data_IF_689601207347
#
_entry.id   IF_689601207347
#
_cell.length_a   1.000
_cell.length_b   1.000
_cell.length_c   1.000
_cell.angle_alpha   90.00
_cell.angle_beta   90.00
_cell.angle_gamma   90.00
#
_symmetry.space_group_name_H-M   'P 1'
#
loop_
_entity.id
_entity.type
_entity.pdbx_description
1 polymer ?
#
# COMPACT_ATOMS: atom_id res chain seq x y z
N UNK A 1 -10.07 4.16 -16.94
CA UNK A 1 -9.76 4.15 -15.85
C UNK A 1 -8.55 3.45 -15.27
N UNK A 2 -8.62 2.79 -15.84
CA UNK A 2 -7.65 1.61 -15.58
C UNK A 2 -5.91 2.11 -16.19
N UNK A 3 -6.53 2.63 -17.32
CA UNK A 3 -4.26 3.16 -18.31
C UNK A 3 -3.74 4.62 -17.57
N UNK A 4 -5.46 5.52 -16.61
CA UNK A 4 -4.56 6.47 -15.77
C UNK A 4 -3.59 5.84 -14.68
N UNK A 5 -4.27 5.01 -14.31
CA UNK A 5 -3.76 4.27 -13.11
C UNK A 5 -2.38 3.33 -13.31
N UNK A 6 -2.56 2.84 -14.44
CA UNK A 6 -0.87 2.26 -14.87
C UNK A 6 -0.13 2.96 -14.99
N UNK A 7 -0.60 4.28 -15.64
CA UNK A 7 0.55 5.02 -16.05
C UNK A 7 1.27 5.93 -14.69
N UNK A 8 0.81 5.86 -13.75
CA UNK A 8 0.99 6.46 -12.12
C UNK A 8 1.79 5.57 -11.61
N UNK A 9 1.08 4.24 -11.78
CA UNK A 9 2.05 3.05 -10.95
C UNK A 9 3.16 3.02 -11.60
N UNK A 10 3.19 3.21 -12.78
CA UNK A 10 4.76 2.88 -13.31
C UNK A 10 5.57 3.80 -12.95
N UNK A 11 5.35 5.42 -13.13
CA UNK A 11 6.50 6.40 -12.39
C UNK A 11 6.07 6.45 -10.51
N UNK A 12 5.50 5.93 -9.99
CA UNK A 12 5.66 5.70 -8.53
C UNK A 12 7.33 5.31 -8.08
N UNK A 13 8.08 5.88 -7.37
CA UNK A 13 9.49 5.29 -6.87
C UNK A 13 8.93 5.04 -5.28
N UNK A 14 9.98 4.53 -4.84
CA UNK A 14 10.58 3.79 -3.47
C UNK A 14 10.53 4.92 -2.74
N UNK A 15 10.61 6.23 -2.93
CA UNK A 15 10.91 7.52 -2.30
C UNK A 15 9.43 8.18 -2.35
N UNK A 16 8.46 8.15 -3.15
CA UNK A 16 7.08 8.22 -2.88
C UNK A 16 5.99 7.76 -2.01
N UNK A 17 6.46 6.69 -1.68
CA UNK A 17 6.38 5.27 -1.13
C UNK A 17 6.65 5.99 0.64
N UNK A 18 7.61 5.97 0.59
CA UNK A 18 8.38 6.55 1.74
C UNK A 18 7.73 8.21 2.51
N UNK A 19 7.42 8.89 1.24
CA UNK A 19 6.94 10.43 1.94
C UNK A 19 5.51 9.97 2.32
N UNK A 20 4.93 9.53 1.66
CA UNK A 20 3.39 8.92 1.75
C UNK A 20 3.35 8.40 3.40
N UNK A 21 4.10 7.28 3.22
CA UNK A 21 4.34 6.63 4.26
C UNK A 21 4.39 6.99 6.02
N UNK A 22 5.45 8.09 5.48
CA UNK A 22 5.61 9.49 6.64
C UNK A 22 4.53 10.63 6.87
N UNK A 23 4.05 11.25 5.68
CA UNK A 23 2.87 11.97 5.95
C UNK A 23 2.06 11.30 6.83
N UNK A 24 1.67 10.16 7.12
CA UNK A 24 0.88 8.85 7.52
C UNK A 24 1.45 8.22 8.71
N UNK A 25 2.86 9.11 9.28
CA UNK A 25 3.25 8.81 10.96
C UNK A 25 4.12 7.27 10.68
N UNK A 26 4.10 6.56 9.32
CA UNK A 26 4.52 5.55 9.33
C UNK A 26 6.02 5.77 8.93
N UNK A 27 7.03 4.99 9.72
CA UNK A 27 8.46 4.98 9.40
C UNK A 27 8.96 3.74 9.00
N UNK A 28 9.14 3.52 7.96
CA UNK A 28 9.56 2.40 7.46
C UNK A 28 10.94 2.00 7.18
N UNK A 29 11.56 1.10 7.45
CA UNK A 29 12.84 0.35 8.05
C UNK A 29 13.30 0.58 6.07
N UNK A 30 14.62 0.20 5.45
CA UNK A 30 14.71 0.20 4.10
C UNK A 30 14.35 -1.09 3.34
N UNK A 31 14.24 -2.38 4.28
CA UNK A 31 13.11 -3.72 4.18
C UNK A 31 12.33 -3.46 4.36
N UNK A 32 11.44 -2.73 5.16
CA UNK A 32 9.97 -2.95 4.73
C UNK A 32 9.55 -1.58 3.75
N UNK A 33 10.17 -0.58 3.98
CA UNK A 33 10.05 0.30 2.11
C UNK A 33 9.87 -0.37 1.07
N UNK A 34 11.14 -1.32 0.92
CA UNK A 34 11.58 -2.06 -0.16
C UNK A 34 10.26 -3.05 -0.61
N UNK A 35 10.13 -3.81 0.62
CA UNK A 35 8.91 -4.67 0.57
C UNK A 35 7.54 -3.41 0.17
N UNK A 36 7.45 -2.69 0.50
CA UNK A 36 5.92 -2.26 0.55
C UNK A 36 5.66 -1.68 -0.90
N UNK A 37 7.03 -0.76 -1.48
CA UNK A 37 7.06 -0.36 -2.75
C UNK A 37 7.12 -1.65 -3.54
N UNK A 38 7.57 -3.07 -3.99
CA UNK A 38 7.37 -3.80 -5.06
C UNK A 38 5.77 -4.54 -4.34
N UNK A 39 5.23 -4.73 -3.29
CA UNK A 39 4.27 -4.90 -3.24
C UNK A 39 3.39 -4.10 -3.61
N UNK A 40 3.18 -2.98 -3.30
CA UNK A 40 2.10 -2.14 -4.05
C UNK A 40 1.88 -2.13 -5.41
N UNK A 41 3.06 -1.93 -6.48
CA UNK A 41 3.88 -2.29 -8.05
C UNK A 41 3.31 -3.58 -8.07
N UNK A 42 2.85 -4.56 -7.59
CA UNK A 42 2.86 -5.96 -8.03
C UNK A 42 1.23 -6.19 -7.83
N UNK A 43 0.88 -5.79 -6.74
CA UNK A 43 -0.40 -5.93 -6.71
C UNK A 43 -1.52 -5.46 -6.41
N UNK A 44 -1.11 -3.76 -6.97
CA UNK A 44 -2.35 -2.90 -7.37
C UNK A 44 -3.49 -3.40 -8.18
N UNK A 45 -2.85 -3.97 -9.24
CA UNK A 45 -3.87 -4.33 -10.45
C UNK A 45 -5.57 -5.37 -9.23
N UNK A 46 -4.55 -6.29 -8.80
CA UNK A 46 -5.59 -7.19 -8.06
C UNK A 46 -6.02 -6.82 -7.01
N UNK A 47 -5.54 -5.44 -6.43
CA UNK A 47 -6.11 -5.23 -5.26
C UNK A 47 -7.23 -3.72 -5.83
N UNK A 48 -7.29 -3.86 -7.14
CA UNK A 48 -8.28 -2.57 -7.87
C UNK A 48 -9.42 -3.45 -8.32
N UNK A 49 -9.29 -4.61 -8.72
CA UNK A 49 -10.16 -5.61 -9.67
C UNK A 49 -11.21 -6.73 -7.85
N UNK A 50 -10.04 -6.84 -7.12
CA UNK A 50 -11.10 -7.64 -5.96
C UNK A 50 -10.61 -7.34 -4.62
N UNK A 51 -10.90 -6.06 -4.23
CA UNK A 51 -10.21 -5.57 -3.27
C UNK A 51 -10.64 -6.00 -1.64
N UNK A 52 -12.08 -7.16 -1.96
CA UNK A 52 -12.97 -7.81 -0.82
C UNK A 52 -11.66 -9.32 -0.56
N UNK A 53 -11.19 -9.61 -1.26
CA UNK A 53 -10.52 -10.34 -1.04
C UNK A 53 -9.08 -10.53 -0.55
N UNK A 54 -8.69 -9.18 -0.24
CA UNK A 54 -7.33 -8.75 0.19
C UNK A 54 -7.05 -8.88 1.47
N UNK A 55 -6.02 -9.45 1.50
CA UNK A 55 -6.31 -9.67 3.53
C UNK A 55 -4.73 -9.43 3.82
N UNK A 56 -4.39 -8.28 4.30
CA UNK A 56 -3.41 -7.02 5.14
C UNK A 56 -2.92 -8.30 5.47
N UNK A 57 -3.39 -8.78 6.49
CA UNK A 57 -2.92 -9.53 7.83
C UNK A 57 -1.79 -10.71 7.34
N UNK A 58 -1.67 -10.90 5.69
CA UNK A 58 -0.72 -12.03 5.63
C UNK A 58 0.70 -10.92 5.42
N UNK A 59 0.80 -10.38 5.23
CA UNK A 59 1.51 -9.55 5.65
C UNK A 59 2.54 -8.87 6.70
N UNK A 60 1.53 -9.27 7.97
CA UNK A 60 2.48 -8.84 9.18
C UNK A 60 3.56 -8.66 9.41
N UNK A 61 4.41 -9.89 8.94
CA UNK A 61 5.58 -10.85 9.50
C UNK A 61 6.66 -9.77 8.60
N UNK A 62 6.33 -9.08 7.53
CA UNK A 62 7.09 -7.92 6.52
C UNK A 62 7.76 -6.83 7.41
N UNK A 63 6.81 -6.68 8.34
CA UNK A 63 6.94 -5.15 8.91
C UNK A 63 7.42 -5.32 10.58
N UNK A 64 8.03 -4.52 11.02
CA UNK A 64 8.85 -4.62 12.76
C UNK A 64 7.87 -3.89 13.05
N UNK A 65 7.93 -4.31 14.98
CA UNK A 65 7.08 -3.13 15.94
C UNK A 65 5.77 -3.18 15.60
N UNK A 66 5.46 -1.78 15.50
CA UNK A 66 4.00 -1.40 15.52
C UNK A 66 3.81 -0.31 14.12
N UNK A 67 4.70 -1.25 12.91
CA UNK A 67 4.45 -0.43 11.54
C UNK A 67 3.43 -1.22 10.73
N UNK A 68 3.21 -2.17 11.21
CA UNK A 68 2.41 -3.55 10.86
C UNK A 68 0.76 -2.86 10.94
N UNK A 69 0.53 -2.50 11.99
CA UNK A 69 -0.82 -1.75 12.53
C UNK A 69 -1.27 -0.42 12.06
N UNK A 70 -0.06 0.57 11.62
CA UNK A 70 0.10 1.57 11.09
C UNK A 70 -0.68 1.39 9.61
N UNK A 71 -0.34 0.52 9.49
CA UNK A 71 -0.21 0.70 7.88
C UNK A 71 -1.46 -0.41 7.27
N UNK A 72 -2.08 -1.14 8.68
CA UNK A 72 -3.08 -1.67 8.52
C UNK A 72 -4.42 -0.76 8.59
N UNK A 73 -4.20 0.66 9.45
CA UNK A 73 -5.12 1.57 9.78
C UNK A 73 -4.95 2.14 8.45
N UNK A 74 -4.10 2.53 7.73
CA UNK A 74 -3.88 3.26 6.17
C UNK A 74 -4.83 2.73 5.41
N UNK A 75 -4.53 1.10 5.40
CA UNK A 75 -5.02 0.32 4.33
C UNK A 75 -6.44 0.16 4.34
N UNK A 76 -6.88 0.61 6.05
CA UNK A 76 -8.49 0.28 6.22
C UNK A 76 -9.16 1.58 5.91
N UNK A 77 -8.27 2.82 6.24
CA UNK A 77 -9.47 4.29 6.20
C UNK A 77 -9.33 4.60 4.45
N UNK A 78 -8.27 3.98 3.74
CA UNK A 78 -8.09 4.10 2.13
C UNK A 78 -9.43 3.29 1.79
N UNK A 79 -8.94 2.27 2.18
CA UNK A 79 -10.20 1.11 1.53
C UNK A 79 -11.67 1.39 1.55
N UNK A 80 -12.27 2.13 3.34
CA UNK A 80 -13.53 2.41 3.41
C UNK A 80 -13.68 4.11 2.60
N UNK A 81 -13.04 4.57 2.45
CA UNK A 81 -13.33 5.94 1.41
C UNK A 81 -12.98 5.81 0.39
N UNK A 82 -12.71 4.51 -0.75
CA UNK A 82 -12.37 4.65 -1.87
C UNK A 82 -13.27 3.32 -2.29
N UNK A 83 -13.69 2.52 -1.91
CA UNK A 83 -14.65 1.51 -2.20
C UNK A 83 -16.04 1.70 -2.73
N UNK A 84 -16.67 3.19 -2.17
CA UNK A 84 -17.48 3.29 -3.58
C UNK A 84 -17.18 3.28 -4.97
N UNK A 85 -15.91 3.28 -5.09
CA UNK A 85 -15.42 3.75 -6.59
C UNK A 85 -14.25 2.80 -6.99
N UNK A 86 -14.28 1.60 -6.45
CA UNK A 86 -13.79 0.52 -6.93
C UNK A 86 -15.01 -0.47 -6.99
#
# INVERSE_FOLDING_TARGET
MFGMIDNFMKGITKEDVNKFAKSKNVFLDDDELTFTYDFVKKNYKEMLKNPSLFKIDRYKNKYKGNNFEKIKKVYIEYFSKYQRFL
#
